data_IF_330740482330
#
_entry.id   IF_330740482330
#
_cell.length_a   1.000
_cell.length_b   1.000
_cell.length_c   1.000
_cell.angle_alpha   90.00
_cell.angle_beta   90.00
_cell.angle_gamma   90.00
#
_symmetry.space_group_name_H-M   'P 1'
#
loop_
_entity.id
_entity.type
_entity.pdbx_description
1 polymer ?
#
# COMPACT_ATOMS: atom_id res chain seq x y z
N UNK A 1 -11.54 8.86 7.10
CA UNK A 1 -10.85 7.78 6.43
C UNK A 1 -11.80 6.80 7.16
N UNK A 2 -12.21 6.64 8.30
CA UNK A 2 -13.19 5.10 9.14
C UNK A 2 -14.69 5.51 8.37
N UNK A 3 -15.28 7.06 8.07
CA UNK A 3 -16.42 7.10 6.78
C UNK A 3 -16.25 6.53 5.82
N UNK A 4 -15.19 6.20 5.09
CA UNK A 4 -14.77 5.63 4.04
C UNK A 4 -14.43 3.89 4.10
N UNK A 5 -14.27 3.70 5.05
CA UNK A 5 -13.89 2.04 5.39
C UNK A 5 -12.52 2.07 4.92
N UNK A 6 -11.51 2.67 5.28
CA UNK A 6 -10.13 2.74 4.74
C UNK A 6 -9.32 2.55 6.16
N UNK A 7 -8.38 1.69 6.15
CA UNK A 7 -7.56 1.00 6.86
C UNK A 7 -6.31 2.29 6.18
N UNK A 8 -5.56 2.46 7.56
CA UNK A 8 -4.05 3.26 7.77
C UNK A 8 -3.48 2.68 8.68
N UNK A 9 -2.50 2.40 8.18
CA UNK A 9 -1.25 2.17 9.13
C UNK A 9 -0.83 3.12 10.09
N UNK A 10 -1.29 4.19 10.24
CA UNK A 10 -0.63 4.74 11.12
C UNK A 10 -1.67 4.69 11.96
N UNK A 11 -3.27 4.61 11.78
CA UNK A 11 -3.74 4.23 13.53
C UNK A 11 -3.47 2.37 13.74
N UNK A 12 -3.35 1.72 12.81
CA UNK A 12 -3.27 0.14 13.16
C UNK A 12 -1.96 0.20 13.88
N UNK A 13 -0.87 0.95 13.32
CA UNK A 13 0.46 0.90 13.96
C UNK A 13 0.70 1.67 15.51
N UNK A 14 -0.67 2.48 15.34
CA UNK A 14 -0.52 3.74 16.84
C UNK A 14 0.56 4.18 16.89
N UNK A 15 0.75 4.98 15.33
CA UNK A 15 1.71 5.83 15.53
C UNK A 15 2.30 7.11 15.73
N UNK A 16 3.36 7.27 16.55
CA UNK A 16 3.29 8.41 17.76
C UNK A 16 3.22 9.65 16.65
N UNK A 17 3.87 9.63 15.27
CA UNK A 17 4.00 10.78 14.17
C UNK A 17 2.80 10.98 13.56
N UNK A 18 1.24 10.22 13.53
CA UNK A 18 0.48 10.58 13.16
C UNK A 18 -0.10 12.35 12.31
N UNK A 19 0.00 13.07 14.42
CA UNK A 19 -0.41 14.36 14.17
C UNK A 19 0.25 15.00 13.52
N UNK A 20 1.82 14.82 13.19
CA UNK A 20 2.54 15.68 12.34
C UNK A 20 2.50 15.10 10.92
N UNK A 21 2.34 14.24 10.62
CA UNK A 21 2.26 13.52 8.97
C UNK A 21 0.81 13.98 8.48
N UNK A 22 -0.25 14.19 8.66
CA UNK A 22 -1.14 14.22 8.38
C UNK A 22 -1.45 15.82 9.02
N UNK A 23 -0.77 16.94 9.49
CA UNK A 23 -0.46 18.50 9.60
C UNK A 23 0.26 18.56 8.25
N UNK A 24 0.80 18.24 7.80
CA UNK A 24 1.98 18.34 6.53
C UNK A 24 1.19 17.19 5.40
N UNK A 25 -0.09 17.17 5.21
CA UNK A 25 -1.42 16.26 4.23
C UNK A 25 -0.25 14.78 3.99
N UNK A 26 0.32 14.58 4.65
CA UNK A 26 0.89 12.88 4.22
C UNK A 26 0.67 12.10 4.96
N UNK A 27 -0.16 10.58 4.58
CA UNK A 27 -0.79 9.40 5.04
C UNK A 27 -0.06 7.96 4.46
N UNK A 28 -0.53 7.44 5.09
CA UNK A 28 -0.07 6.17 4.51
C UNK A 28 -1.37 5.31 4.73
N UNK A 29 -1.63 4.57 3.25
CA UNK A 29 -3.19 3.73 3.47
C UNK A 29 -2.54 2.78 3.17
N UNK A 30 -3.56 1.74 3.99
CA UNK A 30 -3.37 0.23 3.86
C UNK A 30 -4.13 -0.19 2.72
N UNK A 31 -4.64 -1.20 1.37
CA UNK A 31 -5.28 -1.53 0.84
C UNK A 31 -5.34 -3.35 1.08
N UNK A 32 -6.05 -3.77 0.51
CA UNK A 32 -6.97 -5.30 0.44
C UNK A 32 -7.25 -5.56 1.87
N UNK A 33 -7.48 -4.83 2.24
CA UNK A 33 -8.30 -5.15 3.83
C UNK A 33 -7.14 -5.12 5.02
N UNK A 34 -8.05 -4.96 5.89
CA UNK A 34 -7.51 -5.64 7.34
C UNK A 34 -6.27 -7.22 7.53
N UNK A 35 -6.73 -8.22 7.24
CA UNK A 35 -6.55 -9.31 7.22
C UNK A 35 -5.27 -10.22 6.43
N UNK A 36 -4.19 -10.26 6.89
CA UNK A 36 -2.98 -10.97 6.46
C UNK A 36 -3.33 -12.39 6.12
N UNK A 37 -2.48 -12.81 4.98
CA UNK A 37 -2.03 -14.49 4.77
C UNK A 37 -1.04 -14.44 5.51
N UNK A 38 0.01 -13.59 6.06
CA UNK A 38 1.14 -14.10 6.66
C UNK A 38 0.98 -13.69 8.22
N UNK A 39 1.85 -14.47 8.95
CA UNK A 39 2.26 -14.10 10.63
C UNK A 39 3.38 -13.69 10.75
N UNK A 40 4.30 -12.63 10.18
CA UNK A 40 5.25 -11.93 10.27
C UNK A 40 5.15 -11.51 11.66
N UNK A 41 6.72 -11.82 12.70
CA UNK A 41 7.00 -11.98 14.07
C UNK A 41 6.82 -10.20 14.32
N UNK A 42 7.15 -9.52 13.48
CA UNK A 42 7.25 -8.10 13.83
C UNK A 42 6.11 -7.14 13.83
N UNK A 43 4.79 -7.98 12.81
CA UNK A 43 3.91 -7.23 12.15
C UNK A 43 2.69 -7.02 13.13
N UNK A 44 1.94 -6.57 13.77
CA UNK A 44 0.61 -6.32 14.38
C UNK A 44 -0.61 -6.61 13.61
N UNK A 45 -0.58 -6.68 12.14
CA UNK A 45 -1.60 -7.06 11.29
C UNK A 45 -2.27 -7.92 11.64
N UNK A 46 -3.73 -8.18 11.55
CA UNK A 46 -4.46 -9.54 11.87
C UNK A 46 -3.97 -10.55 10.81
N UNK A 47 -3.69 -11.84 11.23
CA UNK A 47 -3.78 -13.03 10.78
C UNK A 47 -4.89 -13.71 10.38
N UNK A 48 -5.14 -14.34 8.75
CA UNK A 48 -6.13 -15.01 8.78
C UNK A 48 -6.32 -15.44 7.12
N UNK A 49 -7.54 -16.04 6.41
CA UNK A 49 -8.46 -15.84 5.56
C UNK A 49 -8.86 -14.35 4.95
N UNK A 50 -8.19 -13.30 4.53
CA UNK A 50 -9.06 -12.53 3.87
C UNK A 50 -10.31 -12.47 3.28
N UNK A 51 -10.91 -11.30 3.63
CA UNK A 51 -12.44 -11.00 3.04
C UNK A 51 -12.19 -10.89 1.30
N UNK A 52 -12.76 -10.98 0.59
CA UNK A 52 -12.94 -10.65 -1.15
C UNK A 52 -12.50 -9.64 -0.78
N UNK A 53 -11.89 -9.36 -2.42
CA UNK A 53 -10.88 -7.72 -2.55
C UNK A 53 -12.20 -6.88 -3.17
N UNK A 54 -12.54 -5.61 -2.32
CA UNK A 54 -13.83 -5.12 -2.78
C UNK A 54 -12.85 -4.01 -3.76
N UNK A 55 -14.14 -4.39 -5.12
CA UNK A 55 -14.06 -3.55 -6.61
C UNK A 55 -14.15 -1.97 -5.57
N UNK A 56 -14.64 -1.38 -5.06
CA UNK A 56 -14.74 0.17 -4.60
C UNK A 56 -13.37 0.40 -3.73
N UNK A 57 -12.54 -0.30 -3.23
CA UNK A 57 -11.42 0.60 -2.34
C UNK A 57 -11.11 1.42 -3.37
N UNK A 58 -10.71 1.22 -4.39
CA UNK A 58 -9.27 2.07 -5.08
C UNK A 58 -10.11 3.72 -5.13
N UNK A 59 -11.72 3.39 -5.67
CA UNK A 59 -12.40 4.97 -5.66
C UNK A 59 -12.40 5.91 -4.00
N UNK A 60 -12.67 4.87 -3.49
CA UNK A 60 -12.73 5.36 -1.91
C UNK A 60 -10.98 6.00 -1.58
N UNK A 61 -10.22 5.28 -1.59
CA UNK A 61 -9.20 5.92 -1.64
C UNK A 61 -8.87 7.06 -2.29
N UNK A 62 -8.85 6.99 -3.31
CA UNK A 62 -8.58 8.24 -4.28
C UNK A 62 -9.19 9.95 -3.79
N UNK A 63 -10.86 9.47 -3.28
CA UNK A 63 -12.34 10.23 -2.84
C UNK A 63 -11.37 10.55 -1.55
N UNK A 64 -10.60 9.91 -0.37
CA UNK A 64 -10.11 10.47 0.68
C UNK A 64 -8.67 11.55 0.42
N UNK A 65 -7.97 11.05 -0.35
CA UNK A 65 -7.05 11.40 -0.96
C UNK A 65 -7.29 13.10 -1.10
N UNK A 66 -8.74 13.58 -1.85
CA UNK A 66 -9.10 14.60 -2.65
C UNK A 66 -9.48 15.43 -1.10
N UNK A 67 -10.32 15.04 -0.87
CA UNK A 67 -11.07 15.52 0.51
C UNK A 67 -10.09 16.13 1.59
N UNK A 68 -8.62 15.15 2.02
CA UNK A 68 -7.89 15.73 3.20
C UNK A 68 -7.14 16.22 2.45
N UNK A 69 -6.96 16.94 0.98
CA UNK A 69 -6.32 17.12 -0.16
C UNK A 69 -4.67 17.10 0.33
N UNK A 70 -4.35 15.91 0.57
CA UNK A 70 -2.88 14.78 0.31
C UNK A 70 -1.97 15.55 -0.51
N UNK A 71 -0.48 16.12 -0.32
CA UNK A 71 0.13 16.50 -0.61
C UNK A 71 0.77 14.95 -0.92
N UNK A 72 1.15 14.05 -0.40
CA UNK A 72 1.95 12.80 -0.28
C UNK A 72 1.39 11.69 0.22
N UNK A 73 0.92 10.36 -0.71
CA UNK A 73 0.36 9.35 -0.21
C UNK A 73 0.94 8.03 -0.03
N UNK A 74 1.30 7.30 1.13
CA UNK A 74 2.35 6.07 0.69
C UNK A 74 0.88 4.82 0.81
N UNK A 75 0.84 4.16 -0.30
CA UNK A 75 -0.04 3.06 -0.89
C UNK A 75 0.89 1.63 -0.31
N UNK A 76 0.11 1.20 0.71
CA UNK A 76 0.65 0.04 1.22
C UNK A 76 0.08 -1.09 1.50
N UNK A 77 -0.21 -2.42 1.59
CA UNK A 77 -0.90 -3.73 1.32
C UNK A 77 -0.82 -4.94 2.28
N UNK A 78 -1.61 -5.55 2.67
CA UNK A 78 -1.67 -6.95 3.56
C UNK A 78 -0.89 -8.06 2.77
N UNK A 79 -0.36 -9.04 2.74
CA UNK A 79 0.43 -10.06 2.09
C UNK A 79 -1.24 -10.75 1.20
N UNK A 80 -1.53 -11.30 0.32
CA UNK A 80 -2.55 -11.35 -0.27
C UNK A 80 -2.15 -12.73 -1.60
N UNK A 81 -1.73 -14.02 -0.65
CA UNK A 81 -1.07 -15.15 -1.47
C UNK A 81 -2.24 -15.98 -1.95
N UNK A 82 -3.59 -15.75 -1.26
CA UNK A 82 -4.72 -16.29 -1.95
C UNK A 82 -4.92 -15.60 -3.35
N UNK A 83 -4.52 -14.34 -3.97
CA UNK A 83 -4.51 -14.05 -4.94
C UNK A 83 -3.74 -14.30 -6.21
N UNK A 84 -4.27 -14.38 -7.51
CA UNK A 84 -3.37 -14.89 -8.26
C UNK A 84 -2.15 -13.97 -8.78
N UNK A 85 -2.36 -12.54 -8.55
CA UNK A 85 -1.31 -11.66 -8.77
C UNK A 85 -0.60 -10.74 -7.34
N UNK A 86 -1.19 -11.69 -6.47
CA UNK A 86 -0.60 -11.01 -4.98
C UNK A 86 -1.00 -9.72 -4.59
N UNK A 87 -2.44 -9.12 -5.50
CA UNK A 87 -2.76 -7.93 -5.27
C UNK A 87 -2.40 -6.93 -5.95
N UNK A 88 -1.40 -7.18 -6.90
CA UNK A 88 -0.83 -5.98 -7.73
C UNK A 88 -1.65 -5.60 -8.54
N UNK A 89 -2.86 -6.17 -8.94
CA UNK A 89 -3.99 -5.20 -9.73
C UNK A 89 -5.00 -4.23 -8.85
N UNK A 90 -4.70 -4.48 -7.82
CA UNK A 90 -5.46 -3.53 -6.98
C UNK A 90 -4.46 -2.35 -7.16
N UNK A 91 -3.18 -2.48 -6.54
CA UNK A 91 -2.27 -1.07 -6.38
C UNK A 91 -2.21 -0.30 -7.87
N UNK A 92 -2.78 -1.40 -8.87
CA UNK A 92 -2.57 -0.30 -10.49
C UNK A 92 -3.89 0.44 -10.34
N UNK A 93 -5.22 -0.65 -10.01
CA UNK A 93 -6.35 0.68 -9.59
C UNK A 93 -6.33 1.52 -8.91
N UNK A 94 -5.34 1.36 -7.56
CA UNK A 94 -5.55 2.67 -6.85
C UNK A 94 -4.83 4.17 -7.69
N UNK A 95 -3.72 3.81 -7.95
CA UNK A 95 -2.80 4.31 -8.56
C UNK A 95 -3.42 5.21 -9.61
N UNK A 96 -4.17 4.22 -10.70
CA UNK A 96 -5.27 4.93 -11.69
C UNK A 96 -6.19 5.78 -11.31
N UNK A 97 -6.73 5.79 -10.09
CA UNK A 97 -8.08 6.80 -9.77
C UNK A 97 -6.87 7.79 -9.02
N UNK A 98 -5.96 7.55 -8.44
CA UNK A 98 -5.46 8.69 -7.59
C UNK A 98 -4.92 10.03 -8.79
N UNK A 99 -4.34 9.26 -10.06
CA UNK A 99 -4.11 10.28 -10.89
C UNK A 99 -5.56 10.93 -11.47
N UNK A 100 -6.37 10.45 -11.43
CA UNK A 100 -7.60 10.81 -12.09
C UNK A 100 -8.68 11.69 -11.05
N UNK A 101 -8.23 11.45 -9.44
CA UNK A 101 -8.76 12.62 -8.92
C UNK A 101 -7.42 13.39 -8.03
N UNK A 102 -6.69 13.55 -8.05
CA UNK A 102 -5.42 14.08 -7.39
C UNK A 102 -4.51 14.19 -8.43
N UNK A 103 -3.98 14.56 -9.23
CA UNK A 103 -2.92 14.93 -10.46
C UNK A 103 -1.91 14.79 -9.53
N UNK A 104 -1.92 16.07 -8.74
CA UNK A 104 -0.94 16.59 -7.80
C UNK A 104 0.20 15.72 -7.24
N UNK A 105 -0.71 15.11 -6.35
CA UNK A 105 -0.51 14.64 -5.33
C UNK A 105 0.63 12.97 -5.33
N UNK A 106 2.20 13.17 -4.88
CA UNK A 106 2.71 12.28 -4.66
C UNK A 106 2.43 11.05 -4.26
N UNK A 107 2.64 10.08 -5.29
CA UNK A 107 2.15 8.52 -4.80
C UNK A 107 3.54 7.84 -4.82
N UNK A 108 3.67 7.62 -3.59
CA UNK A 108 4.61 6.17 -3.01
C UNK A 108 3.95 4.99 -2.84
N UNK A 109 4.55 3.84 -3.55
CA UNK A 109 4.21 2.31 -2.93
C UNK A 109 4.74 1.81 -2.20
N UNK A 110 4.85 0.83 -1.14
CA UNK A 110 5.36 0.37 -0.72
C UNK A 110 4.76 -1.41 -0.78
N UNK A 111 5.26 -2.45 -1.49
CA UNK A 111 4.94 -3.11 -2.06
C UNK A 111 4.85 -4.77 -0.95
N UNK A 112 4.10 -5.56 -1.00
CA UNK A 112 4.74 -6.98 -0.04
C UNK A 112 5.87 -7.60 -1.29
N UNK A 113 6.16 -8.58 -0.83
CA UNK A 113 7.16 -9.50 -1.74
C UNK A 113 6.45 -10.18 -3.03
N UNK A 114 5.12 -10.33 -2.73
CA UNK A 114 4.30 -11.14 -3.53
C UNK A 114 4.79 -12.25 -4.02
N UNK A 115 5.86 -12.74 -3.06
CA UNK A 115 6.17 -14.21 -3.13
C UNK A 115 6.64 -14.75 -4.06
N UNK A 116 6.10 -16.10 -4.98
CA UNK A 116 6.86 -16.18 -6.18
C UNK A 116 6.12 -15.50 -7.42
N UNK A 117 5.68 -14.13 -7.38
CA UNK A 117 4.65 -13.58 -8.34
C UNK A 117 5.52 -12.16 -8.50
N UNK A 118 6.63 -11.95 -8.01
CA UNK A 118 7.44 -10.50 -7.95
C UNK A 118 7.25 -9.81 -9.40
N UNK A 119 7.75 -10.82 -10.22
CA UNK A 119 8.34 -10.20 -11.17
C UNK A 119 7.27 -9.20 -11.79
N UNK A 120 5.96 -10.40 -12.44
CA UNK A 120 4.92 -9.95 -13.16
C UNK A 120 4.22 -8.66 -11.77
N UNK A 121 4.34 -8.51 -10.78
CA UNK A 121 3.04 -7.89 -9.75
C UNK A 121 4.14 -6.73 -10.05
N UNK A 122 5.40 -6.24 -10.02
CA UNK A 122 6.64 -5.12 -9.89
C UNK A 122 5.89 -4.30 -11.17
N UNK A 123 6.40 -5.68 -12.55
CA UNK A 123 6.00 -4.87 -13.57
C UNK A 123 4.94 -3.70 -13.83
N UNK A 124 3.71 -4.98 -13.39
CA UNK A 124 2.58 -3.92 -13.78
C UNK A 124 2.52 -2.77 -12.64
N UNK A 125 2.82 -2.63 -11.56
CA UNK A 125 2.92 -1.64 -10.54
C UNK A 125 3.46 -0.28 -10.97
N UNK A 126 4.69 -0.73 -11.69
CA UNK A 126 6.11 0.13 -12.39
C UNK A 126 5.23 0.73 -13.72
N UNK A 127 4.82 0.16 -14.53
CA UNK A 127 3.54 0.32 -15.74
C UNK A 127 2.45 1.55 -15.31
N UNK A 128 2.11 1.48 -14.32
CA UNK A 128 0.81 2.32 -13.76
C UNK A 128 1.30 3.69 -13.48
N UNK A 129 2.78 3.90 -12.60
CA UNK A 129 3.66 5.15 -12.75
C UNK A 129 3.45 5.98 -11.42
N UNK A 130 4.13 4.70 -10.19
CA UNK A 130 4.19 5.47 -9.22
C UNK A 130 5.06 6.62 -8.98
N UNK A 131 5.04 7.66 -8.09
CA UNK A 131 6.72 8.69 -8.43
C UNK A 131 7.57 7.90 -7.01
N UNK A 132 7.02 6.75 -6.75
CA UNK A 132 8.48 6.14 -5.72
C UNK A 132 7.68 4.77 -5.48
N UNK A 133 8.70 3.72 -5.40
CA UNK A 133 8.63 2.58 -5.81
C UNK A 133 9.46 2.12 -4.61
N UNK A 134 8.63 1.44 -3.31
CA UNK A 134 9.87 0.65 -1.85
C UNK A 134 9.62 -0.58 -2.19
N UNK A 135 10.31 -1.45 -2.58
CA UNK A 135 9.67 -2.99 -1.94
C UNK A 135 10.43 -3.32 -0.88
N UNK A 136 8.82 -4.01 0.26
CA UNK A 136 9.40 -4.17 1.39
C UNK A 136 9.83 -5.82 0.66
N UNK A 137 11.05 -6.39 0.85
CA UNK A 137 11.34 -7.60 1.10
C UNK A 137 11.10 -7.86 2.56
N UNK A 138 10.10 -8.41 2.48
CA UNK A 138 9.71 -9.42 4.28
C UNK A 138 10.42 -11.01 3.98
N UNK A 139 11.52 -10.82 3.69
CA UNK A 139 11.85 -12.54 4.44
C UNK A 139 11.15 -12.85 5.61
N UNK A 140 10.61 -14.01 5.82
CA UNK A 140 10.32 -15.11 6.57
C UNK A 140 12.17 -15.55 7.57
N UNK A 141 12.95 -15.01 7.18
CA UNK A 141 13.99 -15.15 7.87
C UNK A 141 13.82 -14.10 9.09
N UNK A 142 14.20 -14.76 10.87
CA UNK A 142 13.54 -14.08 11.39
C UNK A 142 14.77 -12.64 11.30
N UNK A 143 16.06 -13.37 10.90
CA UNK A 143 17.23 -12.19 10.87
C UNK A 143 17.42 -11.21 10.12
N UNK A 144 16.32 -11.08 9.17
CA UNK A 144 16.58 -10.13 7.78
C UNK A 144 15.34 -9.20 7.36
N UNK A 145 14.68 -8.14 8.21
CA UNK A 145 13.90 -7.40 7.77
C UNK A 145 15.22 -6.17 6.52
N UNK A 146 15.66 -6.60 5.86
CA UNK A 146 16.13 -5.64 5.31
C UNK A 146 15.36 -4.31 3.94
N UNK A 147 15.10 -3.58 4.42
CA UNK A 147 14.80 -2.55 3.28
C UNK A 147 15.59 -2.25 1.93
N UNK A 148 15.58 -3.05 0.88
CA UNK A 148 16.04 -2.99 -0.01
C UNK A 148 15.74 -1.63 -1.04
N UNK A 149 16.28 -0.71 -1.21
CA UNK A 149 15.90 0.52 -1.98
C UNK A 149 15.85 0.17 -3.38
N UNK A 150 14.86 0.27 -3.77
CA UNK A 150 14.91 -0.19 -5.31
C UNK A 150 15.51 1.07 -6.22
N UNK A 151 16.23 0.91 -6.57
CA UNK A 151 17.01 3.12 -7.70
C UNK A 151 15.83 3.02 -8.77
N UNK A 152 15.04 3.80 -8.69
CA UNK A 152 14.53 4.60 -9.59
C UNK A 152 15.34 4.72 -10.87
N UNK A 153 14.95 4.15 -12.14
CA UNK A 153 15.40 4.50 -13.26
C UNK A 153 14.99 6.07 -13.72
N UNK A 154 16.89 6.07 -14.17
CA UNK A 154 17.21 7.26 -14.06
C UNK A 154 16.38 7.95 -15.29
N UNK A 155 15.32 9.24 -15.53
CA UNK A 155 14.66 9.82 -16.13
C UNK A 155 15.99 10.22 -17.40
#
# INVERSE_FOLDING_TARGET
>A
MRSLKLNTVCEEAACPNIGECWSQKHATVMILGDTCTRACAFCNVKTGMPNKVDATEPGHVAEAAAKLGLEHIVITSVDRDDLPDGGASQFVKVIQELRRQTPSTTIEILTPDFRNKMDRAVEMIVEAGPDGNRAAAVSNDPAGCALLPFAAPAR
#
